data_IF_808393376098
#
_entry.id   IF_808393376098
#
_cell.length_a   1.000
_cell.length_b   1.000
_cell.length_c   1.000
_cell.angle_alpha   90.00
_cell.angle_beta   90.00
_cell.angle_gamma   90.00
#
_symmetry.space_group_name_H-M   'P 1'
#
loop_
_entity.id
_entity.type
_entity.pdbx_description
1 polymer ?
#
# COMPACT_ATOMS: atom_id res chain seq x y z
N UNK A 1 -8.55 15.48 14.68
CA UNK A 1 -7.59 15.50 13.66
C UNK A 1 -7.83 16.03 12.07
N UNK A 2 -7.74 16.87 11.38
CA UNK A 2 -8.87 17.00 10.23
C UNK A 2 -7.94 16.47 9.04
N UNK A 3 -6.74 16.55 9.46
CA UNK A 3 -5.34 16.35 7.62
C UNK A 3 -4.17 15.68 8.63
N UNK A 4 -3.45 15.20 8.17
CA UNK A 4 -2.29 14.13 7.83
C UNK A 4 -1.48 14.60 6.57
N UNK A 5 -0.24 15.64 6.96
CA UNK A 5 0.40 15.81 5.95
C UNK A 5 2.05 15.87 6.12
N UNK A 6 1.63 14.53 5.50
CA UNK A 6 3.63 14.26 5.63
C UNK A 6 4.37 14.26 4.38
N UNK A 7 5.32 15.34 5.12
CA UNK A 7 6.28 16.08 4.20
C UNK A 7 7.43 14.75 4.07
N UNK A 8 8.14 14.34 2.72
CA UNK A 8 9.00 13.27 2.65
C UNK A 8 10.75 14.24 2.83
N UNK A 9 11.68 13.77 4.23
CA UNK A 9 12.55 13.85 3.63
C UNK A 9 13.38 12.51 3.05
N UNK A 10 13.92 13.05 2.24
CA UNK A 10 14.06 12.40 0.69
C UNK A 10 15.11 10.80 0.77
N UNK A 11 15.37 10.53 2.39
CA UNK A 11 16.11 8.73 2.59
C UNK A 11 15.16 7.91 3.20
N UNK A 12 13.95 8.21 3.65
CA UNK A 12 13.20 7.12 4.26
C UNK A 12 12.04 6.81 3.52
N UNK A 13 11.60 5.42 3.29
CA UNK A 13 10.14 4.51 2.93
C UNK A 13 8.94 4.77 3.91
N UNK A 14 7.51 5.65 3.60
CA UNK A 14 6.78 5.82 4.78
C UNK A 14 6.43 4.79 5.31
N UNK A 15 6.72 3.36 5.45
CA UNK A 15 6.81 2.34 6.08
C UNK A 15 7.46 2.41 7.27
N UNK A 16 8.44 3.20 7.56
CA UNK A 16 8.82 3.71 9.22
C UNK A 16 8.38 4.96 9.67
N UNK A 17 7.80 5.50 8.53
CA UNK A 17 6.74 6.47 9.53
C UNK A 17 5.27 6.31 10.20
N UNK A 18 5.86 6.42 11.30
CA UNK A 18 4.58 6.35 12.31
C UNK A 18 4.12 7.76 12.51
N UNK A 19 2.89 8.08 12.07
CA UNK A 19 2.09 9.51 12.34
C UNK A 19 2.38 10.34 13.38
N UNK A 20 2.60 8.89 14.29
CA UNK A 20 3.02 9.64 15.70
C UNK A 20 3.73 9.84 16.33
N UNK A 21 5.25 9.39 15.52
CA UNK A 21 7.00 9.59 15.78
C UNK A 21 7.83 10.06 14.75
N UNK A 22 7.03 10.74 13.84
CA UNK A 22 7.59 12.28 13.40
C UNK A 22 7.27 13.34 13.93
N UNK A 23 8.86 13.89 14.17
CA UNK A 23 8.58 15.68 14.93
C UNK A 23 7.24 16.35 14.08
N UNK A 24 6.83 16.46 14.65
CA UNK A 24 5.87 16.91 13.71
C UNK A 24 6.25 19.02 12.84
N UNK A 25 6.48 18.96 11.80
CA UNK A 25 6.52 20.50 11.30
C UNK A 25 5.83 21.24 12.42
N UNK A 26 6.68 22.25 12.81
CA UNK A 26 6.23 23.11 14.08
C UNK A 26 4.62 23.13 13.60
N UNK A 27 3.42 23.07 14.62
CA UNK A 27 1.90 22.60 14.57
C UNK A 27 1.30 23.61 14.17
N UNK A 28 0.55 23.28 13.03
CA UNK A 28 0.28 24.14 12.25
C UNK A 28 -1.33 24.49 13.03
N UNK A 29 -2.03 25.48 12.89
CA UNK A 29 -3.05 25.81 13.37
C UNK A 29 -4.28 25.16 12.42
N UNK A 30 -5.54 24.80 12.81
CA UNK A 30 -6.35 24.42 12.04
C UNK A 30 -6.65 24.82 11.05
N UNK A 31 -6.60 26.10 10.84
CA UNK A 31 -7.38 27.08 9.71
C UNK A 31 -6.02 27.13 8.69
N UNK A 32 -4.60 26.97 9.27
CA UNK A 32 -3.46 26.97 8.40
C UNK A 32 -3.39 25.32 7.76
N UNK A 33 -3.87 24.71 8.75
CA UNK A 33 -3.87 23.16 7.92
C UNK A 33 -4.95 22.87 6.82
N UNK A 34 -5.99 23.67 7.02
CA UNK A 34 -7.05 23.69 5.84
C UNK A 34 -6.63 24.33 4.61
N UNK A 35 -5.65 25.57 4.91
CA UNK A 35 -5.35 26.28 3.56
C UNK A 35 -4.56 25.51 2.85
N UNK A 36 -3.18 25.07 3.50
CA UNK A 36 -2.11 23.96 3.07
C UNK A 36 -2.95 23.16 2.47
N UNK A 37 -4.06 22.14 2.88
CA UNK A 37 -4.36 21.02 2.55
C UNK A 37 -5.01 21.69 1.25
N UNK A 38 -5.91 22.44 0.58
CA UNK A 38 -6.50 23.37 -0.14
C UNK A 38 -5.61 23.20 -1.54
N UNK A 39 -4.62 24.05 -1.23
CA UNK A 39 -3.70 24.48 -2.17
C UNK A 39 -3.00 23.49 -2.81
N UNK A 40 -2.69 22.11 -1.45
CA UNK A 40 -2.04 20.65 -2.28
C UNK A 40 -2.90 20.31 -2.65
N UNK A 41 -4.39 20.48 -2.95
CA UNK A 41 -5.35 19.40 -3.42
C UNK A 41 -5.78 20.23 -4.81
N UNK A 42 -5.69 21.44 -5.10
CA UNK A 42 -6.00 22.47 -6.27
C UNK A 42 -4.56 22.14 -7.24
N UNK A 43 -3.34 22.80 -6.66
CA UNK A 43 -2.40 22.17 -7.49
C UNK A 43 -2.13 20.60 -8.12
N UNK A 44 -2.55 19.17 -7.41
CA UNK A 44 -2.65 18.15 -7.61
C UNK A 44 -4.03 18.06 -8.77
N UNK A 45 -4.97 18.64 -8.69
CA UNK A 45 -6.00 18.42 -9.53
C UNK A 45 -5.97 18.72 -10.72
N UNK A 46 -5.21 20.82 -10.69
CA UNK A 46 -4.61 21.45 -11.73
C UNK A 46 -3.68 20.76 -12.85
N UNK A 47 -2.68 19.99 -11.96
CA UNK A 47 -1.67 18.96 -12.99
C UNK A 47 -2.59 18.09 -13.58
N UNK A 48 -3.76 17.37 -13.06
CA UNK A 48 -4.55 16.02 -13.46
C UNK A 48 -4.88 16.60 -15.14
N UNK A 49 -5.63 18.00 -14.55
CA UNK A 49 -6.45 18.74 -15.93
C UNK A 49 -5.43 18.99 -16.75
N UNK A 50 -4.43 19.20 -16.70
CA UNK A 50 -3.47 19.59 -17.57
C UNK A 50 -3.01 18.41 -18.27
N UNK A 51 -3.69 17.41 -18.39
CA UNK A 51 -2.88 16.44 -18.58
C UNK A 51 -3.95 15.61 -20.04
N UNK A 52 -3.14 15.15 -21.24
CA UNK A 52 -3.59 14.45 -22.34
C UNK A 52 -4.58 13.49 -21.83
N UNK A 53 -4.16 12.71 -20.61
CA UNK A 53 -4.79 11.50 -20.74
C UNK A 53 -4.74 11.34 -19.06
N UNK A 54 -6.17 11.09 -18.29
CA UNK A 54 -5.74 10.74 -16.61
C UNK A 54 -5.89 9.55 -16.81
N UNK A 55 -5.77 8.52 -16.00
CA UNK A 55 -6.54 6.97 -15.24
C UNK A 55 -7.57 6.89 -14.29
N UNK A 56 -8.63 6.31 -13.94
CA UNK A 56 -9.09 6.46 -12.81
C UNK A 56 -9.36 5.05 -12.56
N UNK A 57 -8.69 4.26 -11.58
CA UNK A 57 -9.38 3.30 -10.94
C UNK A 57 -10.11 2.82 -9.82
N UNK A 58 -11.15 2.36 -9.56
CA UNK A 58 -12.35 2.18 -8.62
C UNK A 58 -11.84 0.36 -8.01
N UNK A 59 -11.76 0.43 -6.88
CA UNK A 59 -11.07 -0.46 -6.16
C UNK A 59 -12.14 -0.70 -4.41
N UNK A 60 -11.86 -1.71 -3.90
CA UNK A 60 -12.15 -1.56 -2.93
C UNK A 60 -10.96 -2.13 -1.65
N UNK A 61 -10.92 -1.67 -0.28
CA UNK A 61 -9.80 -1.75 0.51
C UNK A 61 -10.71 -2.81 1.52
N UNK A 62 -10.22 -3.93 1.70
CA UNK A 62 -10.71 -4.91 3.09
C UNK A 62 -11.39 -5.53 2.38
N UNK A 63 -11.27 -7.02 2.76
CA UNK A 63 -11.86 -8.13 2.09
C UNK A 63 -13.59 -8.36 2.58
N UNK A 64 -13.24 -8.25 4.03
CA UNK A 64 -14.34 -7.97 4.57
C UNK A 64 -15.59 -7.09 4.04
N UNK A 65 -16.22 -7.23 4.16
CA UNK A 65 -17.43 -6.30 3.01
C UNK A 65 -18.19 -5.52 4.58
N UNK A 66 -18.06 -6.39 5.89
CA UNK A 66 -18.95 -4.82 6.80
C UNK A 66 -17.51 -3.79 7.64
N UNK A 67 -16.65 -4.32 6.49
CA UNK A 67 -15.73 -2.77 7.17
C UNK A 67 -15.05 -2.20 5.89
N UNK A 68 -15.47 -3.23 4.31
CA UNK A 68 -14.61 -2.43 3.06
C UNK A 68 -14.67 -1.20 3.20
N UNK A 69 -13.73 0.05 2.85
CA UNK A 69 -14.00 1.14 2.44
C UNK A 69 -13.76 0.46 0.71
N UNK A 70 -14.34 1.56 -0.16
CA UNK A 70 -14.13 2.10 -1.84
C UNK A 70 -13.46 3.02 -1.81
N UNK A 71 -12.35 3.19 -2.82
CA UNK A 71 -11.26 3.85 -3.00
C UNK A 71 -11.31 4.41 -4.53
N UNK A 72 -11.39 5.58 -4.70
CA UNK A 72 -11.18 5.91 -6.29
C UNK A 72 -10.17 6.64 -6.75
N UNK A 73 -9.10 5.93 -7.12
CA UNK A 73 -7.49 6.53 -7.53
C UNK A 73 -7.95 7.47 -9.24
N UNK A 74 -6.96 8.58 -8.77
CA UNK A 74 -6.88 9.45 -10.57
C UNK A 74 -5.76 9.73 -10.07
N UNK A 75 -4.38 9.41 -11.48
CA UNK A 75 -3.16 9.37 -11.67
C UNK A 75 -3.67 9.29 -12.79
N UNK A 76 -2.10 10.33 -13.32
CA UNK A 76 -1.48 10.59 -14.44
C UNK A 76 -0.72 9.48 -15.13
N UNK A 77 -0.25 8.60 -14.46
CA UNK A 77 0.57 7.44 -14.92
C UNK A 77 -0.18 5.75 -15.58
N UNK A 78 0.04 5.86 -16.38
CA UNK A 78 -0.60 4.48 -16.78
C UNK A 78 0.11 3.10 -16.05
N UNK A 79 1.27 2.77 -15.27
CA UNK A 79 1.47 1.96 -14.43
C UNK A 79 1.31 2.38 -12.66
N UNK A 80 1.00 3.37 -12.42
CA UNK A 80 -0.07 3.53 -11.03
C UNK A 80 -1.30 3.68 -10.91
N UNK A 81 -2.20 3.26 -12.30
CA UNK A 81 -3.28 2.86 -12.50
C UNK A 81 -3.20 1.27 -12.82
N UNK A 82 -2.42 0.52 -13.22
CA UNK A 82 -1.99 -0.50 -12.65
C UNK A 82 -1.63 -1.70 -11.55
N UNK A 83 -0.85 -0.66 -11.01
CA UNK A 83 -0.18 -0.94 -9.78
C UNK A 83 -1.77 -0.82 -8.59
N UNK A 84 -2.72 0.25 -8.48
CA UNK A 84 -3.77 0.37 -7.82
C UNK A 84 -4.74 -0.99 -8.17
N UNK A 85 -5.02 -0.99 -9.69
CA UNK A 85 -5.70 -2.07 -9.81
C UNK A 85 -5.31 -3.96 -9.36
N UNK A 86 -3.72 -4.15 -9.05
CA UNK A 86 -3.07 -5.03 -8.20
C UNK A 86 -3.62 -5.25 -6.68
N UNK A 87 -3.26 -3.78 -6.20
CA UNK A 87 -3.29 -3.51 -4.80
C UNK A 87 -4.39 -3.60 -4.23
N UNK A 88 -5.55 -3.15 -4.74
CA UNK A 88 -6.66 -3.08 -4.57
C UNK A 88 -7.75 -4.32 -4.48
N UNK A 89 -8.70 -4.27 -3.90
CA UNK A 89 -9.82 -5.41 -4.58
C UNK A 89 -10.83 -5.30 -5.47
N UNK A 90 -10.82 -6.12 -6.83
CA UNK A 90 -11.17 -5.69 -7.87
C UNK A 90 -12.63 -5.50 -7.70
N UNK A 91 -13.63 -4.84 -7.88
CA UNK A 91 -15.09 -4.52 -7.79
C UNK A 91 -15.28 -5.50 -9.10
N UNK A 92 -16.39 -6.31 -8.61
CA UNK A 92 -17.18 -6.94 -9.91
C UNK A 92 -17.66 -5.93 -11.08
N UNK A 93 -18.04 -6.27 -12.35
CA UNK A 93 -19.09 -5.47 -13.40
C UNK A 93 -19.99 -4.55 -12.99
N UNK A 94 -21.33 -5.40 -12.25
CA UNK A 94 -22.24 -5.20 -11.45
C UNK A 94 -21.93 -4.09 -10.40
N UNK A 95 -20.99 -3.86 -9.46
CA UNK A 95 -20.70 -3.62 -8.46
C UNK A 95 -20.28 -2.00 -8.99
N UNK A 96 -19.54 -2.21 -10.10
CA UNK A 96 -19.05 -0.44 -10.67
C UNK A 96 -19.86 0.19 -11.38
N UNK A 97 -21.00 -0.67 -11.67
CA UNK A 97 -22.39 0.43 -11.98
C UNK A 97 -22.87 1.39 -10.94
N UNK A 98 -22.62 0.80 -9.60
CA UNK A 98 -23.48 1.49 -8.64
C UNK A 98 -22.27 2.11 -7.58
N UNK A 99 -20.63 2.10 -8.18
CA UNK A 99 -19.52 2.85 -7.12
C UNK A 99 -19.47 3.99 -6.84
N UNK A 100 -19.50 4.22 -5.44
CA UNK A 100 -19.60 5.75 -5.08
C UNK A 100 -17.93 5.31 -3.96
N UNK A 101 -17.11 6.56 -4.47
CA UNK A 101 -15.74 5.69 -3.76
C UNK A 101 -16.23 6.69 -2.59
N UNK A 102 -15.63 6.21 -1.03
CA UNK A 102 -15.47 6.66 0.22
C UNK A 102 -14.16 7.72 0.33
N UNK A 103 -13.31 7.04 -0.12
CA UNK A 103 -11.71 7.88 -0.43
C UNK A 103 -11.56 7.74 -1.71
N UNK A 104 -10.96 9.35 -1.87
CA UNK A 104 -10.43 9.30 -3.13
C UNK A 104 -9.19 9.69 -3.18
N UNK A 105 -7.88 9.51 -3.82
CA UNK A 105 -6.58 9.34 -3.90
C UNK A 105 -6.27 10.31 -5.35
N UNK A 106 -6.00 11.82 -5.48
CA UNK A 106 -5.57 12.16 -6.51
C UNK A 106 -3.78 12.04 -6.30
N UNK A 107 -3.37 11.42 -7.04
CA UNK A 107 -1.94 11.21 -7.29
C UNK A 107 -1.22 11.86 -8.91
N UNK A 108 -0.82 13.12 -8.44
CA UNK A 108 0.01 14.05 -9.10
C UNK A 108 1.09 13.98 -8.94
N UNK A 109 1.81 12.60 -8.59
CA UNK A 109 3.13 12.77 -8.07
C UNK A 109 4.37 13.22 -8.86
N UNK A 110 4.30 13.27 -10.04
CA UNK A 110 4.88 13.63 -10.79
C UNK A 110 5.00 15.31 -11.30
N UNK A 111 4.36 16.19 -10.20
CA UNK A 111 3.78 17.92 -10.00
C UNK A 111 4.76 17.90 -8.78
N UNK A 112 5.46 19.08 -8.58
CA UNK A 112 6.07 19.01 -7.05
C UNK A 112 4.61 20.03 -6.26
N UNK A 113 5.00 19.61 -4.79
CA UNK A 113 4.67 20.21 -4.01
C UNK A 113 5.41 21.91 -4.08
N UNK A 114 4.58 22.67 -3.63
CA UNK A 114 5.18 24.06 -3.49
C UNK A 114 5.82 24.00 -1.94
N UNK A 115 7.46 24.57 -2.02
CA UNK A 115 8.08 24.31 -0.54
C UNK A 115 8.11 25.92 -0.62
N UNK A 116 6.93 26.37 -0.68
CA UNK A 116 6.86 28.08 -0.13
C UNK A 116 5.64 28.28 0.67
N UNK A 117 5.01 26.57 0.50
CA UNK A 117 3.45 26.43 1.55
C UNK A 117 3.94 26.57 2.77
N UNK A 118 3.38 26.65 3.81
CA UNK A 118 3.27 26.47 5.29
C UNK A 118 3.42 25.47 5.87
N UNK A 119 4.68 24.97 6.33
CA UNK A 119 5.20 23.48 6.94
C UNK A 119 5.19 22.52 5.35
N UNK A 120 5.75 23.03 4.66
CA UNK A 120 6.05 22.39 3.38
C UNK A 120 7.39 22.26 3.67
N UNK A 121 8.23 20.76 3.58
CA UNK A 121 9.45 20.92 4.44
C UNK A 121 10.58 20.38 2.54
N UNK A 122 10.05 20.01 1.26
CA UNK A 122 10.20 19.67 0.27
C UNK A 122 9.32 20.08 -1.21
N UNK A 123 9.60 19.72 -1.74
CA UNK A 123 9.14 19.33 -3.19
C UNK A 123 7.93 18.00 -2.87
N UNK A 124 8.17 17.29 -1.98
CA UNK A 124 7.04 16.08 -2.13
C UNK A 124 6.02 16.25 -0.69
N UNK A 125 4.83 15.89 -1.44
CA UNK A 125 3.58 16.01 -0.48
C UNK A 125 2.89 15.06 -0.29
N UNK A 126 2.51 14.14 0.97
CA UNK A 126 1.34 12.83 0.94
C UNK A 126 0.64 13.59 1.79
N UNK A 127 -0.47 13.92 1.54
CA UNK A 127 -1.22 14.33 2.23
C UNK A 127 -2.79 13.38 2.67
N UNK A 128 -3.30 13.39 3.49
CA UNK A 128 -4.87 12.77 3.80
C UNK A 128 -5.55 13.29 4.61
N UNK A 129 -6.76 13.99 3.87
CA UNK A 129 -7.66 14.63 4.75
C UNK A 129 -9.00 13.64 4.97
N UNK A 130 -8.87 13.28 5.97
CA UNK A 130 -10.23 12.65 6.81
C UNK A 130 -11.84 13.13 7.02
N UNK A 131 -11.76 14.46 6.76
CA UNK A 131 -13.30 15.20 6.70
C UNK A 131 -13.60 15.07 5.61
N UNK A 132 -12.50 15.05 4.22
CA UNK A 132 -12.95 16.16 2.73
C UNK A 132 -12.72 13.96 2.20
N UNK A 133 -12.69 13.48 3.11
CA UNK A 133 -12.25 11.47 2.46
C UNK A 133 -11.12 11.70 1.22
N UNK A 134 -10.24 12.18 1.18
CA UNK A 134 -9.14 12.40 0.22
C UNK A 134 -7.96 12.31 0.51
N UNK A 135 -6.83 11.68 -0.17
CA UNK A 135 -5.92 11.54 -0.25
C UNK A 135 -4.69 12.90 -1.51
N UNK A 136 -4.38 13.19 -1.73
CA UNK A 136 -3.16 13.86 -2.69
C UNK A 136 -2.22 13.52 -2.48
N UNK A 137 -1.23 13.45 -3.43
CA UNK A 137 0.26 12.99 -3.63
C UNK A 137 0.65 13.71 -4.70
N UNK A 138 1.98 14.52 -4.27
CA UNK A 138 2.71 15.56 -4.90
C UNK A 138 4.06 15.10 -4.85
N UNK A 139 5.06 15.09 -5.68
CA UNK A 139 6.41 15.27 -6.25
C UNK A 139 7.13 14.19 -5.31
N UNK A 140 6.74 12.87 -6.17
CA UNK A 140 6.75 11.57 -5.75
C UNK A 140 6.01 10.39 -6.33
N UNK A 141 7.00 10.02 -7.04
CA UNK A 141 6.07 8.87 -8.24
C UNK A 141 6.42 7.73 -7.56
N UNK A 142 6.95 6.93 -6.22
CA UNK A 142 7.01 5.58 -5.75
C UNK A 142 5.29 5.26 -5.15
N UNK A 143 4.87 4.06 -6.11
CA UNK A 143 3.72 3.74 -6.05
C UNK A 143 3.16 3.35 -4.39
N UNK A 144 4.04 2.78 -3.68
CA UNK A 144 4.20 2.18 -2.16
C UNK A 144 3.25 3.31 -1.21
N UNK A 145 3.61 4.88 -2.06
CA UNK A 145 2.70 5.96 -1.39
C UNK A 145 1.08 6.07 -1.31
N UNK A 146 0.49 5.17 -2.79
CA UNK A 146 -0.67 5.55 -2.91
C UNK A 146 -1.49 3.93 -1.95
N UNK A 147 -0.87 3.00 -1.81
CA UNK A 147 -0.49 1.19 -0.78
C UNK A 147 -0.58 1.78 0.76
N UNK A 148 0.28 2.61 1.29
CA UNK A 148 0.45 3.20 2.72
C UNK A 148 -0.60 3.89 3.22
N UNK A 149 -0.68 4.48 1.73
CA UNK A 149 -1.72 5.83 2.10
C UNK A 149 -3.42 5.05 2.32
N UNK A 150 -3.80 4.42 1.70
CA UNK A 150 -4.56 3.22 1.86
C UNK A 150 -5.34 2.52 3.54
N UNK A 151 -3.70 1.61 3.56
CA UNK A 151 -3.33 1.71 4.75
C UNK A 151 -3.20 2.79 6.41
N UNK A 152 -2.78 3.51 5.50
CA UNK A 152 -2.99 4.80 6.88
C UNK A 152 -4.66 5.06 7.20
N UNK A 153 -5.40 5.27 6.17
CA UNK A 153 -6.62 5.31 6.52
C UNK A 153 -7.31 4.67 6.96
N UNK A 154 -7.23 2.81 6.55
CA UNK A 154 -7.95 1.70 7.69
C UNK A 154 -7.18 2.05 9.08
N UNK A 155 -6.10 1.84 9.02
CA UNK A 155 -5.15 2.06 10.30
C UNK A 155 -6.00 2.92 11.46
N UNK A 156 -6.36 4.05 11.39
CA UNK A 156 -7.28 5.05 11.63
C UNK A 156 -9.23 4.51 12.08
N UNK A 157 -9.04 4.44 10.74
CA UNK A 157 -11.19 4.61 10.47
C UNK A 157 -11.22 2.86 11.61
N UNK A 158 -10.72 1.65 11.52
CA UNK A 158 -11.04 0.68 11.67
C UNK A 158 -10.60 0.83 13.61
N UNK A 159 -10.06 0.93 13.88
CA UNK A 159 -9.30 1.26 15.78
C UNK A 159 -11.06 2.20 15.81
N UNK A 160 -10.92 3.31 15.20
CA UNK A 160 -11.62 4.45 15.79
C UNK A 160 -13.42 4.50 15.35
N UNK A 161 -13.45 3.68 14.77
CA UNK A 161 -15.50 3.65 14.09
C UNK A 161 -15.84 1.92 14.20
N UNK A 162 -14.92 1.23 13.88
CA UNK A 162 -15.24 -0.42 14.04
C UNK A 162 -14.43 -1.04 15.43
N UNK A 163 -13.43 -0.69 16.20
CA UNK A 163 -13.02 -1.28 17.06
C UNK A 163 -12.09 -2.71 16.98
N UNK A 164 -11.45 -2.58 15.59
CA UNK A 164 -11.15 -3.65 14.70
C UNK A 164 -9.78 -2.92 14.94
N UNK A 165 -8.88 -4.13 15.35
CA UNK A 165 -7.58 -4.21 15.16
C UNK A 165 -6.63 -3.96 14.10
N UNK A 166 -6.13 -3.17 13.24
CA UNK A 166 -4.95 -2.92 12.20
C UNK A 166 -3.68 -3.26 12.43
N UNK A 167 -3.35 -4.51 11.03
CA UNK A 167 -1.96 -5.26 11.79
C UNK A 167 -1.23 -4.88 10.69
N UNK A 168 0.07 -4.01 10.84
CA UNK A 168 1.30 -4.50 9.69
C UNK A 168 2.18 -5.76 10.03
N UNK A 169 1.60 -7.04 8.94
CA UNK A 169 1.77 -8.52 9.28
C UNK A 169 1.46 -9.14 8.12
N UNK A 170 2.22 -10.51 7.66
CA UNK A 170 1.66 -10.91 7.10
C UNK A 170 1.00 -12.34 7.60
N UNK A 171 -0.47 -12.93 7.04
CA UNK A 171 -0.95 -13.65 7.92
C UNK A 171 -1.36 -15.01 6.73
N UNK A 172 -1.51 -16.65 7.26
CA UNK A 172 -1.99 -17.48 6.26
C UNK A 172 -2.67 -17.95 7.26
N UNK A 173 -3.34 -19.85 6.63
CA UNK A 173 -4.19 -20.10 7.47
C UNK A 173 -4.03 -21.58 6.86
N UNK A 174 -3.56 -22.62 8.51
CA UNK A 174 -3.25 -23.92 7.46
C UNK A 174 -4.52 -24.93 7.24
N UNK A 175 -4.46 -26.20 6.74
CA UNK A 175 -5.25 -26.97 6.65
C UNK A 175 -6.34 -27.05 7.67
N UNK A 176 -6.12 -27.00 8.98
CA UNK A 176 -7.16 -27.03 10.28
C UNK A 176 -7.45 -26.01 10.60
N UNK A 177 -7.84 -24.87 9.78
CA UNK A 177 -7.81 -23.59 9.63
C UNK A 177 -7.31 -22.71 10.94
N UNK A 178 -6.01 -23.23 11.34
CA UNK A 178 -5.24 -22.60 12.49
C UNK A 178 -4.61 -21.59 11.51
N UNK A 179 -4.64 -19.99 12.22
CA UNK A 179 -4.33 -18.72 11.43
C UNK A 179 -2.88 -18.29 12.26
N UNK A 180 -1.88 -18.02 11.47
CA UNK A 180 -0.65 -17.27 12.04
C UNK A 180 -0.73 -16.03 11.44
N UNK A 181 0.12 -14.96 12.70
CA UNK A 181 0.18 -13.57 11.65
C UNK A 181 1.61 -13.09 12.54
N UNK A 182 2.39 -13.00 11.48
CA UNK A 182 3.53 -12.61 11.54
C UNK A 182 3.80 -10.97 11.48
N UNK A 183 4.32 -10.42 12.36
CA UNK A 183 4.42 -9.42 12.74
C UNK A 183 6.37 -9.02 11.99
N UNK A 184 7.02 -8.02 11.83
CA UNK A 184 8.33 -7.99 11.46
C UNK A 184 8.81 -6.78 10.34
N UNK A 185 9.66 -5.52 10.32
CA UNK A 185 9.94 -4.54 9.25
C UNK A 185 10.30 -5.63 8.51
N UNK A 186 10.13 -4.58 6.98
CA UNK A 186 10.59 -4.97 5.90
C UNK A 186 12.21 -5.15 5.68
N UNK A 187 12.59 -6.99 5.25
CA UNK A 187 13.23 -7.49 5.48
C UNK A 187 13.66 -8.46 6.38
N UNK A 188 12.23 -8.24 7.24
CA UNK A 188 12.81 -9.49 8.33
C UNK A 188 12.28 -10.47 8.06
N UNK A 189 12.10 -11.26 6.79
CA UNK A 189 11.20 -12.70 6.65
C UNK A 189 10.00 -12.40 6.27
N UNK A 190 9.47 -11.87 6.90
CA UNK A 190 7.83 -11.74 6.93
C UNK A 190 7.14 -12.76 5.50
N UNK A 191 7.34 -11.77 4.33
CA UNK A 191 6.84 -12.70 3.41
C UNK A 191 7.06 -14.58 2.92
N UNK A 192 8.75 -14.46 2.61
CA UNK A 192 9.21 -15.76 2.96
C UNK A 192 8.72 -16.82 3.99
N UNK A 193 8.73 -16.44 5.36
CA UNK A 193 7.78 -17.36 6.55
C UNK A 193 6.25 -17.45 5.94
N UNK A 194 5.62 -16.65 5.98
CA UNK A 194 4.16 -16.30 5.41
C UNK A 194 4.03 -17.09 4.11
N UNK A 195 4.88 -17.11 3.03
CA UNK A 195 4.75 -18.38 1.68
C UNK A 195 4.67 -19.59 1.87
N UNK A 196 4.24 -20.17 3.06
CA UNK A 196 4.31 -21.99 3.15
C UNK A 196 3.64 -22.34 2.10
N UNK A 197 3.81 -23.31 1.45
CA UNK A 197 3.09 -23.85 0.31
C UNK A 197 2.22 -24.65 0.97
N UNK A 198 1.84 -25.40 2.29
CA UNK A 198 1.43 -25.96 3.07
C UNK A 198 0.49 -25.16 3.88
N UNK A 199 0.35 -23.53 3.55
CA UNK A 199 -0.95 -22.77 4.16
C UNK A 199 -1.53 -21.95 3.03
N UNK A 200 -2.52 -21.57 3.06
CA UNK A 200 -3.03 -20.79 2.35
C UNK A 200 -2.68 -19.38 2.94
N UNK A 201 -2.18 -18.26 1.61
CA UNK A 201 -1.67 -16.89 1.86
C UNK A 201 -2.89 -15.86 2.01
N UNK A 202 -3.43 -15.56 3.84
CA UNK A 202 -4.19 -14.82 3.54
C UNK A 202 -3.94 -12.68 2.85
N UNK A 203 -2.33 -12.79 3.20
CA UNK A 203 -1.97 -11.59 2.50
C UNK A 203 -0.73 -11.33 3.24
N UNK A 204 0.49 -10.66 2.98
CA UNK A 204 1.52 -10.48 2.74
C UNK A 204 2.26 -9.20 3.89
N UNK A 205 1.54 -8.68 3.46
CA UNK A 205 1.95 -7.08 4.61
C UNK A 205 0.50 -6.19 5.22
N UNK A 206 -0.94 -6.20 5.13
CA UNK A 206 -1.88 -5.15 5.87
C UNK A 206 -3.12 -6.34 6.14
N UNK A 207 -3.34 -6.17 7.32
CA UNK A 207 -4.49 -7.11 8.05
C UNK A 207 -5.39 -6.33 8.78
N UNK A 208 -6.64 -6.27 8.84
CA UNK A 208 -7.56 -6.08 10.02
C UNK A 208 -7.99 -7.55 11.17
N UNK A 209 -7.78 -7.86 12.26
CA UNK A 209 -8.27 -8.95 13.39
C UNK A 209 -9.82 -7.78 13.65
N UNK A 210 -11.13 -8.23 13.52
CA UNK A 210 -12.28 -8.05 13.91
C UNK A 210 -12.64 -9.21 14.96
N UNK A 211 -13.86 -8.87 15.48
CA UNK A 211 -14.64 -10.18 16.26
C UNK A 211 -14.91 -11.21 15.46
N UNK A 212 -14.61 -11.03 14.18
CA UNK A 212 -14.88 -12.75 13.44
C UNK A 212 -13.65 -13.06 12.85
N UNK A 213 -12.36 -12.58 12.80
CA UNK A 213 -11.15 -13.04 12.39
C UNK A 213 -10.61 -12.06 11.76
N UNK A 214 -9.69 -12.65 10.93
CA UNK A 214 -8.40 -11.54 10.02
C UNK A 214 -9.10 -11.71 8.81
N UNK A 215 -9.06 -10.26 8.17
CA UNK A 215 -9.01 -10.08 6.46
C UNK A 215 -8.07 -9.22 6.31
N UNK A 216 -7.25 -9.55 4.90
CA UNK A 216 -6.71 -8.81 3.88
C UNK A 216 -7.17 -7.54 3.76
N UNK A 217 -6.62 -6.32 3.88
CA UNK A 217 -7.05 -5.40 3.16
C UNK A 217 -6.26 -5.27 1.51
N UNK A 218 -5.67 -5.50 1.28
CA UNK A 218 -5.15 -5.55 -0.13
C UNK A 218 -5.61 -6.47 -1.07
N UNK A 219 -6.11 -5.90 -2.52
CA UNK A 219 -6.22 -7.18 -3.37
C UNK A 219 -4.96 -7.73 -4.28
N UNK A 220 -3.50 -7.48 -4.00
CA UNK A 220 -2.67 -7.63 -4.30
C UNK A 220 -1.38 -7.96 -3.04
N UNK A 221 -0.13 -8.18 -3.42
CA UNK A 221 1.35 -8.17 -2.91
C UNK A 221 1.85 -7.04 -3.31
N UNK A 222 2.82 -6.38 -2.75
CA UNK A 222 4.02 -5.60 -3.08
C UNK A 222 5.08 -5.83 -2.57
N UNK A 223 5.73 -6.94 -3.21
CA UNK A 223 6.90 -7.89 -2.47
C UNK A 223 7.95 -6.75 -3.11
N UNK A 224 8.80 -7.04 -2.03
CA UNK A 224 11.07 -6.88 -2.57
C UNK A 224 11.64 -7.84 -3.40
N UNK A 225 12.11 -7.24 -4.52
CA UNK A 225 12.58 -8.21 -5.67
C UNK A 225 14.27 -8.19 -5.60
N UNK A 226 14.63 -7.39 -4.31
CA UNK A 226 16.07 -7.78 -4.34
C UNK A 226 16.43 -8.96 -3.53
N UNK A 227 17.88 -9.67 -4.63
CA UNK A 227 18.04 -10.84 -4.29
C UNK A 227 16.70 -12.24 -4.63
N UNK A 228 15.56 -11.61 -5.28
CA UNK A 228 14.93 -12.65 -6.03
C UNK A 228 15.28 -14.00 -6.64
N UNK A 229 15.08 -14.98 -6.19
CA UNK A 229 15.52 -16.26 -6.96
C UNK A 229 14.25 -17.01 -7.06
N UNK A 230 14.32 -17.87 -8.22
CA UNK A 230 13.12 -18.96 -8.26
C UNK A 230 13.73 -20.16 -7.08
N UNK A 231 14.69 -20.22 -6.64
CA UNK A 231 14.87 -21.72 -5.41
C UNK A 231 14.65 -21.09 -4.45
N UNK A 232 14.85 -19.47 -3.83
CA UNK A 232 14.08 -19.06 -2.93
C UNK A 232 12.70 -18.44 -2.61
N UNK A 233 12.17 -18.23 -3.46
CA UNK A 233 11.09 -17.71 -3.35
C UNK A 233 10.43 -18.02 -4.66
N UNK A 234 10.08 -19.24 -5.02
CA UNK A 234 9.28 -19.46 -6.21
C UNK A 234 8.05 -18.83 -6.41
N UNK A 235 7.00 -19.09 -5.54
CA UNK A 235 5.93 -18.20 -5.78
C UNK A 235 5.80 -16.81 -6.08
N UNK A 236 6.71 -15.96 -5.22
CA UNK A 236 6.80 -14.30 -5.96
C UNK A 236 7.35 -14.57 -6.84
N UNK A 237 8.50 -15.36 -7.19
CA UNK A 237 8.98 -15.03 -8.52
C UNK A 237 8.01 -15.69 -9.69
N UNK A 238 7.43 -16.48 -9.78
CA UNK A 238 6.38 -16.81 -11.04
C UNK A 238 5.59 -16.47 -10.83
N UNK A 239 5.05 -15.45 -9.71
CA UNK A 239 3.36 -14.19 -10.04
C UNK A 239 4.42 -12.99 -10.78
N UNK A 240 5.46 -12.89 -10.86
CA UNK A 240 5.98 -11.93 -11.89
C UNK A 240 6.17 -12.24 -13.48
N UNK A 241 4.35 -12.15 -14.08
CA UNK A 241 4.20 -12.24 -15.28
C UNK A 241 3.57 -11.27 -16.18
N UNK A 242 2.47 -11.01 -17.19
CA UNK A 242 1.86 -10.17 -17.70
C UNK A 242 0.79 -9.74 -16.52
N UNK A 243 0.84 -8.45 -16.80
CA UNK A 243 -0.13 -7.99 -15.26
C UNK A 243 0.51 -7.33 -14.09
N UNK A 244 1.57 -8.23 -14.10
CA UNK A 244 2.41 -7.52 -12.92
C UNK A 244 3.35 -6.31 -13.16
N UNK A 245 3.67 -4.97 -11.89
CA UNK A 245 4.54 -4.37 -11.87
C UNK A 245 5.80 -4.49 -11.50
N UNK A 246 7.18 -4.06 -12.05
CA UNK A 246 8.32 -4.25 -11.61
C UNK A 246 8.97 -2.78 -11.31
N UNK A 247 8.72 -2.18 -10.19
CA UNK A 247 9.59 -1.40 -9.81
C UNK A 247 11.26 -0.77 -9.40
N UNK A 248 11.84 -0.06 -10.26
CA UNK A 248 13.07 0.45 -10.10
C UNK A 248 14.04 -1.04 -9.73
N UNK A 249 13.60 -2.04 -10.53
CA UNK A 249 14.58 -3.03 -11.18
C UNK A 249 15.72 -2.51 -11.94
N UNK A 250 16.94 -3.27 -12.35
CA UNK A 250 17.74 -3.41 -13.77
C UNK A 250 17.31 -4.41 -14.25
N UNK A 251 17.26 -4.41 -15.40
CA UNK A 251 16.89 -5.64 -16.87
C UNK A 251 18.09 -5.21 -17.63
N UNK A 252 18.52 -6.83 -18.70
CA UNK A 252 18.86 -6.27 -19.65
C UNK A 252 18.42 -5.89 -20.84
N UNK A 253 18.83 -4.84 -21.87
CA UNK A 253 17.28 -4.08 -22.52
C UNK A 253 17.69 -5.24 -23.70
N UNK A 254 18.52 -6.04 -24.07
CA UNK A 254 18.25 -6.92 -25.19
C UNK A 254 17.47 -7.85 -24.96
N UNK A 255 17.58 -9.06 -23.68
CA UNK A 255 17.15 -10.29 -23.22
C UNK A 255 15.66 -10.37 -22.72
N UNK A 256 15.66 -8.89 -22.14
CA UNK A 256 14.65 -8.40 -21.11
C UNK A 256 14.99 -9.00 -19.87
N UNK A 257 16.11 -9.70 -19.84
CA UNK A 257 16.26 -10.68 -18.18
C UNK A 257 16.63 -9.61 -17.03
N UNK A 258 15.61 -9.84 -15.82
CA UNK A 258 15.47 -8.94 -14.82
C UNK A 258 16.60 -9.31 -14.03
N UNK A 259 18.06 -8.82 -13.62
CA UNK A 259 18.57 -9.07 -12.52
C UNK A 259 18.47 -8.61 -11.18
N UNK A 260 17.68 -9.67 -10.24
CA UNK A 260 17.76 -9.16 -9.68
C UNK A 260 18.48 -9.16 -8.28
N UNK A 261 19.99 -9.09 -8.44
CA UNK A 261 20.77 -8.58 -7.62
C UNK A 261 21.87 -7.18 -7.60
N UNK A 262 21.14 -6.51 -8.71
CA UNK A 262 21.54 -5.40 -9.36
C UNK A 262 20.38 -4.41 -8.28
N UNK A 263 21.50 -3.69 -7.36
CA UNK A 263 21.08 -2.33 -6.56
C UNK A 263 21.32 -0.98 -6.43
N UNK A 264 21.94 -0.54 -8.01
CA UNK A 264 22.25 0.80 -8.59
C UNK A 264 21.51 1.51 -8.65
N UNK A 265 20.12 1.50 -8.63
CA UNK A 265 19.44 2.23 -8.29
C UNK A 265 18.54 2.60 -7.07
N UNK A 266 18.33 1.17 -6.19
CA UNK A 266 17.92 1.44 -4.84
C UNK A 266 17.65 -0.40 -4.97
N UNK A 267 18.21 -0.51 -3.69
CA UNK A 267 18.07 -1.90 -2.54
C UNK A 267 16.74 -2.03 -2.35
N UNK A 268 15.49 -0.89 -2.26
CA UNK A 268 13.82 -1.33 -2.26
C UNK A 268 13.62 -1.12 -3.97
N UNK A 269 13.81 -2.62 -4.75
CA UNK A 269 13.27 -2.90 -5.94
C UNK A 269 12.04 -3.81 -5.78
N UNK A 270 10.69 -3.06 -6.27
CA UNK A 270 9.97 -4.12 -5.69
C UNK A 270 8.92 -4.28 -7.31
N UNK A 271 7.89 -5.45 -7.23
CA UNK A 271 6.95 -5.96 -7.81
C UNK A 271 5.61 -5.97 -7.29
N UNK A 272 4.64 -5.64 -7.68
CA UNK A 272 3.32 -5.45 -7.42
C UNK A 272 2.61 -6.74 -8.49
N UNK A 273 2.34 -7.21 -7.59
CA UNK A 273 0.94 -8.49 -8.31
C UNK A 273 -0.41 -8.81 -7.71
N UNK A 274 -1.18 -9.14 -8.19
CA UNK A 274 -2.46 -9.19 -7.91
C UNK A 274 -2.36 -10.69 -7.31
N UNK A 275 -3.19 -10.92 -6.19
CA UNK A 275 -3.22 -11.77 -5.35
C UNK A 275 -3.28 -12.95 -5.78
N UNK A 276 -4.24 -13.30 -6.82
CA UNK A 276 -4.73 -14.46 -7.86
C UNK A 276 -3.61 -14.94 -8.40
N UNK A 277 -1.87 -14.50 -8.29
CA UNK A 277 -1.05 -14.56 -8.94
C UNK A 277 0.08 -15.86 -8.11
N UNK A 278 -0.38 -15.80 -6.42
CA UNK A 278 -0.11 -16.51 -5.69
C UNK A 278 -0.88 -18.23 -5.55
N UNK A 279 -0.46 -18.85 -6.13
CA UNK A 279 -1.43 -20.38 -6.25
C UNK A 279 -1.90 -20.60 -4.72
N UNK A 280 -1.24 -20.44 -3.87
CA UNK A 280 -1.82 -21.25 -2.57
C UNK A 280 -2.88 -19.66 -1.68
N UNK A 281 -2.59 -18.50 -2.20
CA UNK A 281 -4.14 -17.40 -2.34
C UNK A 281 -5.08 -17.65 -1.57
N UNK A 282 -5.23 -17.64 -0.60
CA UNK A 282 -6.59 -18.06 0.45
C UNK A 282 -7.99 -16.76 -0.70
N UNK A 283 -9.05 -17.23 -1.34
CA UNK A 283 -9.65 -16.48 -2.36
C UNK A 283 -11.25 -16.91 -1.54
N UNK A 284 -12.05 -15.65 -0.73
CA UNK A 284 -11.97 -14.30 -0.89
C UNK A 284 -10.44 -14.29 0.90
N UNK A 285 -9.81 -13.37 0.99
CA UNK A 285 -8.64 -12.90 1.59
C UNK A 285 -8.76 -12.76 2.75
N UNK A 286 -9.95 -13.80 3.66
CA UNK A 286 -10.65 -13.58 5.29
C UNK A 286 -10.66 -15.24 5.72
N UNK A 287 -9.33 -15.10 6.99
CA UNK A 287 -9.90 -16.42 7.71
C UNK A 287 -11.02 -15.87 8.79
N UNK A 288 -12.24 -16.71 9.13
CA UNK A 288 -13.33 -16.96 10.38
C UNK A 288 -12.76 -17.17 11.55
N UNK A 289 -11.24 -17.83 11.86
CA UNK A 289 -10.88 -18.19 13.12
C UNK A 289 -10.15 -16.86 13.27
N UNK A 290 -9.64 -16.91 14.50
CA UNK A 290 -8.84 -16.74 15.20
C UNK A 290 -7.19 -17.00 14.88
N UNK A 291 -6.63 -16.08 15.25
CA UNK A 291 -5.04 -15.89 15.43
C UNK A 291 -4.92 -17.16 16.52
N UNK A 292 -4.12 -18.39 15.98
CA UNK A 292 -3.78 -19.12 17.13
C UNK A 292 -2.32 -19.01 17.31
N UNK A 293 -1.94 -18.46 16.42
CA UNK A 293 -0.25 -18.05 16.69
C UNK A 293 0.06 -16.62 16.46
N UNK A 294 1.11 -15.66 17.11
CA UNK A 294 1.85 -13.96 16.48
C UNK A 294 2.92 -14.80 16.55
N UNK A 295 3.51 -14.88 16.01
CA UNK A 295 5.09 -14.76 15.37
C UNK A 295 5.36 -12.82 15.25
N UNK A 296 6.64 -12.80 16.24
CA UNK A 296 7.60 -11.52 16.05
C UNK A 296 8.85 -11.30 15.65
N UNK A 297 8.79 -11.02 14.60
CA UNK A 297 10.15 -11.68 13.54
C UNK A 297 11.34 -9.92 13.96
N UNK A 298 12.32 -10.82 14.37
CA UNK A 298 13.23 -9.31 14.95
C UNK A 298 14.75 -10.06 14.25
N UNK A 299 15.29 -9.14 13.72
CA UNK A 299 16.64 -9.38 12.68
C UNK A 299 17.33 -8.78 14.06
N UNK A 300 18.16 -9.30 15.28
CA UNK A 300 18.76 -8.75 15.95
C UNK A 300 20.06 -9.26 15.37
N UNK A 301 21.19 -7.51 14.77
CA UNK A 301 22.22 -7.70 14.38
C UNK A 301 23.38 -7.61 15.48
N UNK A 302 22.40 -8.25 16.64
CA UNK A 302 24.00 -8.41 18.22
C UNK A 302 23.67 -10.21 18.17
N UNK A 303 23.26 -11.03 17.89
CA UNK A 303 23.64 -12.50 17.73
C UNK A 303 22.59 -13.01 19.45
#
# INVERSE_FOLDING_TARGET
MTSIILTHHPLLPIGQLNPFTSPPPSPLTPDTTRIVWRINRERAVDYLNTRNRIYVIDGYAGWDERYRISVRVVCARAYHALFMRNMLIRPSLEELKTFHPDYVIYNAGSFPANRFTEGMTSATSVAINFAEKEMVILGTEYAGEMKKGVFTVLFYEMPVKHNVLTLHSSANQGQDGDVTVFFGLSGTGKTTLSADPKRALIGDDEHCWSDRGVFNIEGGCYAKCIGLSAEKEPDIFNAIRFGSVLENVVFDPVTRVVDYDDCTLTENTRCAYPIEYIENAKIPCIAEEHPKNIILLTCDARG
#
